data_IF_904456718292
#
_entry.id   IF_904456718292
#
_cell.length_a   1.000
_cell.length_b   1.000
_cell.length_c   1.000
_cell.angle_alpha   90.00
_cell.angle_beta   90.00
_cell.angle_gamma   90.00
#
_symmetry.space_group_name_H-M   'P 1'
#
loop_
_entity.id
_entity.type
_entity.pdbx_description
1 polymer ?
#
# COMPACT_ATOMS: atom_id res chain seq x y z
N UNK A 1 -27.38 46.04 -16.01
CA UNK A 1 -26.00 45.03 -16.50
C UNK A 1 -25.19 44.87 -15.14
N UNK A 2 -24.46 46.32 -15.19
CA UNK A 2 -23.35 46.13 -13.68
C UNK A 2 -24.01 44.67 -12.61
N UNK A 3 -25.18 44.49 -12.10
CA UNK A 3 -25.53 43.52 -10.99
C UNK A 3 -25.27 42.03 -11.63
N UNK A 4 -25.38 41.72 -12.69
CA UNK A 4 -25.58 40.72 -12.98
C UNK A 4 -24.11 40.24 -13.60
N UNK A 5 -23.28 40.75 -13.80
CA UNK A 5 -21.61 40.58 -14.13
C UNK A 5 -21.26 40.47 -12.82
N UNK A 6 -21.55 41.46 -11.32
CA UNK A 6 -21.02 40.42 -10.46
C UNK A 6 -20.97 39.53 -9.88
N UNK A 7 -22.31 39.25 -10.02
CA UNK A 7 -22.96 37.64 -9.69
C UNK A 7 -22.25 36.61 -10.50
N UNK A 8 -22.29 36.46 -11.71
CA UNK A 8 -21.53 35.65 -12.60
C UNK A 8 -19.87 35.41 -12.51
N UNK A 9 -18.88 36.79 -11.95
CA UNK A 9 -17.43 36.82 -11.24
C UNK A 9 -17.35 35.91 -9.60
N UNK A 10 -18.61 36.21 -9.09
CA UNK A 10 -18.53 35.57 -7.59
C UNK A 10 -19.36 34.52 -8.01
N UNK A 11 -19.75 33.77 -8.92
CA UNK A 11 -19.44 32.16 -9.14
C UNK A 11 -18.48 31.31 -9.76
N UNK A 12 -17.48 32.04 -10.26
CA UNK A 12 -16.41 31.91 -10.46
C UNK A 12 -15.14 31.47 -9.72
N UNK A 13 -15.43 31.53 -8.39
CA UNK A 13 -14.54 31.07 -7.50
C UNK A 13 -14.46 29.90 -6.65
N UNK A 14 -15.44 29.62 -7.04
CA UNK A 14 -15.72 28.35 -5.90
C UNK A 14 -15.70 26.92 -6.59
N UNK A 15 -14.57 26.94 -7.39
CA UNK A 15 -13.95 25.38 -7.84
C UNK A 15 -12.98 24.77 -6.72
N UNK A 16 -13.44 23.61 -6.48
CA UNK A 16 -12.84 23.30 -5.18
C UNK A 16 -11.27 22.80 -5.32
N UNK A 17 -10.42 24.02 -5.16
CA UNK A 17 -9.20 23.25 -5.00
C UNK A 17 -8.81 21.88 -4.35
N UNK A 18 -9.05 20.93 -5.62
CA UNK A 18 -8.59 19.21 -4.99
C UNK A 18 -7.44 19.50 -4.45
N UNK A 19 -7.41 19.40 -3.09
CA UNK A 19 -6.61 19.44 -1.97
C UNK A 19 -5.46 18.10 -2.50
N UNK A 20 -4.45 18.55 -2.77
CA UNK A 20 -3.24 17.78 -3.71
C UNK A 20 -3.10 16.40 -2.32
N UNK A 21 -3.19 15.19 -2.91
CA UNK A 21 -2.58 14.21 -1.94
C UNK A 21 -1.07 14.56 -1.32
N UNK A 22 -1.46 14.72 0.29
CA UNK A 22 -0.39 15.00 0.71
C UNK A 22 0.82 13.61 0.63
N UNK A 23 1.16 12.41 0.42
CA UNK A 23 1.66 11.43 -0.35
C UNK A 23 2.37 12.08 -1.83
N UNK A 24 1.69 12.36 -2.63
CA UNK A 24 1.32 12.60 -3.79
C UNK A 24 2.97 13.28 -3.83
N UNK A 25 3.87 13.30 -3.59
CA UNK A 25 5.62 13.71 -3.59
C UNK A 25 6.79 12.51 -3.59
N UNK A 26 8.08 12.82 -3.45
CA UNK A 26 8.97 12.16 -3.36
C UNK A 26 9.23 11.65 -2.19
N UNK A 27 8.52 12.40 -1.03
CA UNK A 27 8.77 12.22 0.38
C UNK A 27 8.73 11.00 0.88
N UNK A 28 9.61 10.73 1.93
CA UNK A 28 9.84 9.10 2.37
C UNK A 28 8.57 9.15 3.24
N UNK A 29 7.77 7.92 3.57
CA UNK A 29 6.55 7.59 4.35
C UNK A 29 7.41 6.83 5.55
N UNK A 30 7.02 7.29 6.40
CA UNK A 30 7.98 5.80 7.96
C UNK A 30 6.58 5.25 8.40
N UNK A 31 6.89 3.84 8.37
CA UNK A 31 5.89 3.17 9.19
C UNK A 31 6.44 2.69 10.50
N UNK A 32 6.04 2.55 11.59
CA UNK A 32 6.08 2.18 12.79
C UNK A 32 5.01 1.86 13.92
N UNK A 33 4.80 0.23 14.02
CA UNK A 33 4.17 -0.48 14.97
C UNK A 33 3.77 0.72 16.22
N UNK A 34 4.74 1.25 16.97
CA UNK A 34 4.21 1.88 18.06
C UNK A 34 3.84 3.12 17.74
N UNK A 35 3.34 3.29 16.43
CA UNK A 35 2.88 4.71 16.19
C UNK A 35 3.74 5.84 16.21
N UNK A 36 5.07 5.88 16.32
CA UNK A 36 5.87 6.96 15.79
C UNK A 36 6.47 7.33 14.44
N UNK A 37 5.39 6.40 13.78
CA UNK A 37 5.49 6.76 12.14
C UNK A 37 4.44 7.18 11.74
N UNK A 38 3.93 7.58 10.70
CA UNK A 38 2.80 8.28 9.81
C UNK A 38 2.44 7.08 9.58
N UNK A 39 2.74 5.92 9.67
CA UNK A 39 1.12 4.35 9.64
C UNK A 39 1.94 3.57 10.63
N UNK A 40 1.18 2.64 10.95
CA UNK A 40 1.25 1.39 11.59
C UNK A 40 1.47 0.49 10.93
N UNK A 41 0.84 0.13 9.86
CA UNK A 41 1.16 -1.38 9.03
C UNK A 41 1.72 -0.68 7.64
N UNK A 42 2.25 -1.57 6.94
CA UNK A 42 2.47 -1.51 5.27
C UNK A 42 1.58 -1.19 4.86
N UNK A 43 0.93 -2.08 4.58
CA UNK A 43 -0.18 -1.38 3.57
C UNK A 43 -0.81 -0.28 3.28
N UNK A 44 -1.39 0.05 4.52
CA UNK A 44 -1.29 1.90 4.92
C UNK A 44 -0.89 2.33 4.10
N UNK A 45 0.58 2.44 3.76
CA UNK A 45 1.34 3.40 3.52
C UNK A 45 1.39 2.77 2.23
N UNK A 46 1.21 1.42 1.44
CA UNK A 46 1.19 1.16 -0.05
C UNK A 46 -0.21 1.83 -0.23
N UNK A 47 -1.08 1.63 0.23
CA UNK A 47 -2.68 2.59 0.14
C UNK A 47 -2.83 4.20 -0.39
N UNK A 48 -1.61 4.88 0.09
CA UNK A 48 -1.81 6.09 -0.05
C UNK A 48 -0.76 6.93 -1.18
N UNK A 49 0.03 5.57 -1.49
CA UNK A 49 0.94 5.72 -2.76
C UNK A 49 -0.21 5.88 -4.49
N UNK A 50 0.09 6.71 -4.86
CA UNK A 50 -0.27 7.34 -6.32
C UNK A 50 0.06 6.31 -7.15
N UNK A 51 -0.84 5.96 -8.18
CA UNK A 51 -0.67 4.92 -9.47
C UNK A 51 -0.11 5.78 -10.14
N UNK A 52 1.50 4.80 -10.83
CA UNK A 52 1.87 5.60 -12.36
C UNK A 52 2.60 6.64 -11.81
N UNK A 53 3.80 6.30 -10.64
CA UNK A 53 4.61 7.54 -10.17
C UNK A 53 5.30 7.90 -10.91
N UNK A 54 5.87 8.77 -11.66
CA UNK A 54 7.07 8.83 -11.99
C UNK A 54 8.27 9.55 -11.36
N UNK A 55 7.91 9.11 -10.11
CA UNK A 55 9.20 9.50 -9.04
C UNK A 55 9.30 8.50 -8.20
N UNK A 56 10.37 8.23 -7.63
CA UNK A 56 10.77 7.24 -6.32
C UNK A 56 10.07 7.59 -5.13
N UNK A 57 9.43 6.67 -4.47
CA UNK A 57 8.93 6.54 -3.49
C UNK A 57 9.39 5.78 -2.55
N UNK A 58 9.81 6.14 -0.72
CA UNK A 58 10.37 5.27 -0.06
C UNK A 58 9.10 5.16 1.07
N UNK A 59 8.91 3.88 1.13
CA UNK A 59 8.15 3.20 2.45
C UNK A 59 9.23 3.24 3.57
N UNK A 60 9.34 3.86 4.36
CA UNK A 60 10.70 3.50 5.78
C UNK A 60 9.82 2.38 6.51
N UNK A 61 10.42 1.21 6.94
CA UNK A 61 10.01 0.62 7.86
C UNK A 61 10.30 0.01 9.29
N UNK A 62 10.28 0.92 10.03
CA UNK A 62 11.30 0.65 11.85
C UNK A 62 10.94 -0.65 12.13
N UNK A 63 11.92 -1.28 12.88
CA UNK A 63 12.03 -2.76 13.35
C UNK A 63 10.24 -3.55 13.84
N UNK A 64 10.26 -4.33 14.20
CA UNK A 64 9.05 -4.54 13.81
C UNK A 64 8.76 -5.77 13.44
N UNK A 65 7.52 -6.68 13.97
CA UNK A 65 7.20 -7.69 13.23
C UNK A 65 5.73 -7.19 12.94
N UNK A 66 5.92 -7.49 11.59
CA UNK A 66 4.06 -6.68 10.91
C UNK A 66 3.50 -8.09 9.98
N UNK A 67 2.72 -8.41 10.87
CA UNK A 67 1.63 -9.68 10.38
C UNK A 67 0.82 -9.47 9.48
N UNK A 68 1.09 -9.08 8.12
CA UNK A 68 0.76 -8.30 6.92
C UNK A 68 0.42 -9.64 5.80
N UNK A 69 -0.48 -9.66 5.08
CA UNK A 69 -0.68 -10.40 3.57
C UNK A 69 -0.30 -8.96 2.82
N UNK A 70 0.78 -8.71 1.75
CA UNK A 70 0.84 -7.24 1.32
C UNK A 70 0.72 -7.67 -0.43
N UNK A 71 0.00 -6.65 -1.14
CA UNK A 71 0.37 -6.43 -2.51
C UNK A 71 0.67 -5.44 -2.57
N UNK A 72 1.46 -5.41 -3.42
CA UNK A 72 1.80 -4.04 -4.75
C UNK A 72 1.08 -4.35 -5.69
N UNK A 73 -0.19 -3.45 -6.08
CA UNK A 73 -0.53 -3.84 -7.02
C UNK A 73 0.36 -3.17 -8.77
N UNK A 74 -0.38 -3.42 -9.90
CA UNK A 74 0.21 -3.69 -11.16
C UNK A 74 0.37 -2.23 -11.05
N UNK A 75 -0.37 -1.11 -10.86
CA UNK A 75 -0.21 0.32 -11.24
C UNK A 75 0.77 1.15 -10.04
N UNK A 76 1.38 0.70 -9.10
CA UNK A 76 2.10 1.04 -8.03
C UNK A 76 3.97 0.81 -9.06
N UNK A 77 4.53 1.82 -8.91
CA UNK A 77 5.69 1.96 -9.73
C UNK A 77 6.54 2.81 -8.90
N UNK A 78 8.16 2.44 -8.91
CA UNK A 78 9.11 3.25 -8.59
C UNK A 78 9.19 3.35 -7.03
N UNK A 79 8.46 1.88 -6.61
CA UNK A 79 8.64 2.12 -4.84
C UNK A 79 10.04 1.38 -4.22
N UNK A 80 10.25 1.67 -3.20
CA UNK A 80 11.67 1.23 -2.28
C UNK A 80 10.51 1.08 -1.31
N UNK A 81 10.47 -0.28 -0.63
CA UNK A 81 10.22 -0.77 1.12
C UNK A 81 11.58 -0.99 1.67
N UNK A 82 12.03 -0.08 2.47
CA UNK A 82 13.30 -0.55 3.29
C UNK A 82 13.09 -0.67 4.74
N UNK A 83 13.31 -1.96 5.21
CA UNK A 83 13.62 -1.71 6.47
C UNK A 83 14.35 -1.11 6.81
N UNK A 84 14.45 -0.70 8.62
CA UNK A 84 15.76 -0.08 9.66
C UNK A 84 16.85 -1.08 9.78
N UNK A 85 16.66 -2.46 9.84
CA UNK A 85 17.15 -3.68 9.79
C UNK A 85 16.52 -5.11 9.67
N UNK A 86 17.52 -5.59 8.82
CA UNK A 86 16.74 -6.55 7.62
C UNK A 86 16.35 -8.08 8.97
N UNK A 87 17.43 -8.27 10.34
CA UNK A 87 17.06 -9.13 11.04
C UNK A 87 15.41 -8.83 12.47
N UNK A 88 15.47 -7.53 12.23
CA UNK A 88 14.44 -7.18 12.91
C UNK A 88 13.08 -6.16 12.24
N UNK A 89 13.36 -6.12 11.02
CA UNK A 89 12.15 -5.57 10.43
C UNK A 89 11.50 -6.92 9.53
N UNK A 90 10.72 -6.99 10.13
CA UNK A 90 9.64 -8.49 9.46
C UNK A 90 8.66 -8.60 9.21
N UNK A 91 8.20 -9.13 7.85
CA UNK A 91 7.00 -9.45 7.35
C UNK A 91 6.34 -10.71 7.39
N UNK A 92 5.64 -11.15 7.80
CA UNK A 92 5.29 -12.38 8.35
C UNK A 92 3.85 -12.87 7.80
N UNK A 93 3.41 -13.45 7.31
CA UNK A 93 2.46 -14.41 7.25
C UNK A 93 2.29 -15.91 7.75
N UNK A 94 1.34 -16.49 7.69
CA UNK A 94 1.03 -17.97 7.78
C UNK A 94 -0.55 -18.67 6.99
N UNK A 95 -0.29 -18.32 5.84
CA UNK A 95 -1.36 -19.05 4.72
C UNK A 95 -0.54 -20.40 4.40
N UNK A 96 -1.55 -21.46 4.53
CA UNK A 96 -0.41 -22.82 3.31
C UNK A 96 -1.76 -22.83 2.83
N UNK A 97 -1.47 -23.65 1.40
CA UNK A 97 -2.13 -24.33 0.44
C UNK A 97 -3.49 -24.92 1.04
N UNK A 98 -3.57 -25.17 1.93
CA UNK A 98 -4.59 -26.26 2.35
C UNK A 98 -5.81 -25.58 2.79
N UNK A 99 -5.49 -24.41 3.55
CA UNK A 99 -6.68 -23.23 3.99
C UNK A 99 -7.56 -22.97 3.14
N UNK A 100 -8.63 -23.31 3.66
CA UNK A 100 -10.22 -23.39 2.92
C UNK A 100 -10.66 -21.57 2.40
N UNK A 101 -10.86 -21.56 1.40
CA UNK A 101 -10.97 -19.86 0.90
C UNK A 101 -12.64 -19.88 1.43
N UNK A 102 -12.34 -18.14 2.22
CA UNK A 102 -13.34 -17.58 2.69
C UNK A 102 -14.42 -17.40 1.77
N UNK A 103 -15.48 -16.57 1.74
CA UNK A 103 -16.53 -16.19 0.99
C UNK A 103 -15.64 -14.26 0.40
N UNK A 104 -15.55 -14.35 -0.19
CA UNK A 104 -15.05 -12.84 -1.06
C UNK A 104 -13.62 -12.29 -0.79
N UNK A 105 -12.60 -13.55 -0.70
CA UNK A 105 -11.20 -13.41 -0.83
C UNK A 105 -10.90 -12.40 -1.54
N UNK A 106 -9.33 -11.80 -1.38
CA UNK A 106 -9.06 -10.23 -1.82
C UNK A 106 -8.14 -10.75 -3.28
N UNK A 107 -8.28 -12.09 -3.75
CA UNK A 107 -8.45 -12.21 -5.55
C UNK A 107 -9.68 -12.74 -5.80
N UNK A 108 -10.58 -11.72 -6.59
CA UNK A 108 -11.93 -12.62 -6.68
C UNK A 108 -11.91 -13.28 -7.97
N UNK A 109 -10.85 -13.82 -8.37
CA UNK A 109 -10.48 -14.43 -9.73
C UNK A 109 -10.84 -15.63 -8.91
N UNK A 110 -12.01 -16.53 -8.68
CA UNK A 110 -12.27 -17.85 -8.53
C UNK A 110 -12.51 -18.10 -7.24
N UNK A 111 -12.32 -17.24 -6.04
CA UNK A 111 -12.18 -17.82 -4.83
C UNK A 111 -13.62 -18.64 -4.30
N UNK A 112 -13.93 -19.74 -4.74
CA UNK A 112 -14.69 -21.01 -5.03
C UNK A 112 -14.43 -21.37 -3.16
N UNK A 113 -16.20 -20.68 -2.14
CA UNK A 113 -16.13 -21.43 -1.05
C UNK A 113 -15.68 -22.52 -1.15
N UNK A 114 -14.89 -22.54 0.38
CA UNK A 114 -14.54 -24.18 0.66
C UNK A 114 -13.85 -25.14 0.11
N UNK A 115 -13.25 -24.53 -1.22
CA UNK A 115 -11.77 -25.16 -1.98
C UNK A 115 -10.65 -24.67 -1.54
N UNK A 116 -9.63 -25.37 -1.39
CA UNK A 116 -8.32 -25.04 -1.08
C UNK A 116 -7.69 -23.61 -1.45
N UNK A 117 -6.90 -22.77 -0.94
CA UNK A 117 -6.38 -21.76 -0.96
C UNK A 117 -5.29 -22.09 -2.04
N UNK A 118 -4.57 -22.71 -2.55
CA UNK A 118 -3.32 -23.53 -3.71
C UNK A 118 -2.39 -22.57 -3.14
N UNK A 119 -1.14 -22.66 -3.89
CA UNK A 119 -0.08 -21.99 -3.68
C UNK A 119 0.25 -20.71 -4.18
N UNK A 120 -0.36 -20.74 -4.80
CA UNK A 120 -0.57 -18.84 -5.31
C UNK A 120 -1.11 -17.88 -4.75
N UNK A 121 -1.87 -18.31 -3.75
CA UNK A 121 -2.53 -17.15 -3.02
C UNK A 121 -1.88 -17.24 -1.88
N UNK A 122 -1.72 -18.10 -1.43
CA UNK A 122 -0.50 -18.12 -0.01
C UNK A 122 0.86 -17.77 0.33
N UNK A 123 1.21 -16.39 -0.38
CA UNK A 123 2.20 -15.54 -0.31
C UNK A 123 2.26 -14.72 0.78
N UNK A 124 3.24 -14.17 1.24
CA UNK A 124 3.12 -13.04 2.30
C UNK A 124 3.53 -11.51 1.81
N UNK A 125 4.24 -11.82 0.27
CA UNK A 125 4.18 -10.35 0.01
C UNK A 125 3.97 -11.03 -1.96
N UNK A 126 2.93 -9.67 -2.52
CA UNK A 126 2.77 -10.17 -4.15
C UNK A 126 3.34 -9.25 -4.93
N UNK A 127 4.02 -9.06 -5.51
CA UNK A 127 4.55 -7.88 -6.05
C UNK A 127 3.87 -7.73 -8.00
N UNK A 128 2.79 -7.23 -8.26
CA UNK A 128 2.99 -6.85 -9.36
C UNK A 128 3.41 -5.49 -10.04
N UNK A 129 3.49 -4.85 -9.38
CA UNK A 129 4.03 -3.69 -10.14
C UNK A 129 5.56 -3.51 -10.49
N UNK A 130 5.92 -2.72 -11.07
CA UNK A 130 7.23 -2.27 -11.78
C UNK A 130 8.36 -1.51 -11.00
N UNK A 131 9.50 -1.60 -11.22
CA UNK A 131 10.39 -0.68 -10.50
C UNK A 131 10.60 -0.79 -8.81
N UNK A 132 10.07 -2.02 -8.61
CA UNK A 132 10.34 -2.17 -7.06
C UNK A 132 11.29 -2.52 -6.68
N UNK A 133 12.10 -2.12 -5.50
CA UNK A 133 12.53 -2.82 -4.56
C UNK A 133 12.59 -2.88 -3.29
N UNK A 134 13.60 -3.81 -2.54
CA UNK A 134 12.81 -4.69 -1.03
C UNK A 134 14.25 -4.44 -0.78
N UNK A 135 14.52 -4.23 0.37
CA UNK A 135 16.00 -3.87 1.17
C UNK A 135 15.91 -4.03 2.75
N UNK A 136 16.62 -4.07 3.06
CA UNK A 136 16.87 -4.94 4.67
C UNK A 136 15.65 -4.99 5.57
N UNK A 137 14.68 -6.01 5.16
CA UNK A 137 13.99 -6.23 5.50
C UNK A 137 13.79 -8.14 5.19
N UNK A 138 13.46 -8.72 6.26
CA UNK A 138 12.87 -10.54 6.07
C UNK A 138 11.44 -10.34 5.57
N UNK A 139 11.43 -11.34 4.81
CA UNK A 139 10.34 -11.83 4.46
C UNK A 139 9.96 -13.43 4.93
N UNK A 140 8.97 -13.38 5.10
CA UNK A 140 9.00 -15.11 6.00
C UNK A 140 7.31 -15.47 6.01
N UNK A 141 7.15 -16.93 5.78
CA UNK A 141 5.74 -17.57 5.71
C UNK A 141 5.92 -18.51 7.14
N UNK A 142 5.21 -18.30 8.08
CA UNK A 142 4.89 -19.18 9.08
C UNK A 142 4.00 -20.23 9.61
N UNK A 143 3.65 -20.50 7.82
CA UNK A 143 2.32 -21.55 8.10
C UNK A 143 3.18 -23.14 8.51
#
# INVERSE_FOLDING_TARGET
>A
MKKLFLSFLMMLTLLPLAAANKYDNPDTIVVSRDGTGEFRTIDEAIEVCRAFMDYSKVIYVKKGVYKEKLILPSWLTNITICGEDRDNTIITWDDHANIKMPVGGLDSEAAVKGKPMGTFRTYTLKVQGSYITLKNITIENNA
#
